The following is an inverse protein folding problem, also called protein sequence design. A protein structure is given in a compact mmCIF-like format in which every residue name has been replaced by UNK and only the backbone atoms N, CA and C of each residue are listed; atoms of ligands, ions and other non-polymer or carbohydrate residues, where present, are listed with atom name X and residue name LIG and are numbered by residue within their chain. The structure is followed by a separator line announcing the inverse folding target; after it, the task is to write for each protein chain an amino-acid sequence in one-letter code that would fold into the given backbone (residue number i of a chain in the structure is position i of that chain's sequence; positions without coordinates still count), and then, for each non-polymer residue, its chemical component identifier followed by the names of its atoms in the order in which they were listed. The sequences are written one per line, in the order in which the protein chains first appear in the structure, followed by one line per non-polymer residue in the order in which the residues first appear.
data_IF_384028118254
#
_entry.id   IF_384028118254
#
_cell.length_a   1.000
_cell.length_b   1.000
_cell.length_c   1.000
_cell.angle_alpha   90.00
_cell.angle_beta   90.00
_cell.angle_gamma   90.00
#
_symmetry.space_group_name_H-M   'P 1'
#
loop_
_entity.id
_entity.type
_entity.pdbx_description
1 polymer ?
#
# COMPACT_ATOMS: atom_id res chain seq x y z
N UNK A 1 -2.40 6.29 32.02
CA UNK A 1 -3.09 6.87 30.75
C UNK A 1 -3.61 5.30 29.89
N UNK A 2 -4.70 4.91 29.67
CA UNK A 2 -5.56 3.74 29.18
C UNK A 2 -4.40 2.71 28.22
N UNK A 3 -4.24 1.74 28.40
CA UNK A 3 -3.42 0.82 27.50
C UNK A 3 -4.11 0.41 25.97
N UNK A 4 -5.47 1.01 25.99
CA UNK A 4 -6.17 1.62 24.43
C UNK A 4 -5.70 1.79 23.61
N UNK A 5 -4.54 2.99 23.92
CA UNK A 5 -4.25 3.85 22.37
C UNK A 5 -3.11 3.13 22.10
N UNK A 6 -2.37 2.26 23.01
CA UNK A 6 -1.42 1.31 22.27
C UNK A 6 -1.73 0.05 21.17
N UNK A 7 -3.12 -0.41 22.19
CA UNK A 7 -3.66 -1.38 20.99
C UNK A 7 -4.15 -0.78 19.92
N UNK A 8 -4.85 0.54 20.07
CA UNK A 8 -5.52 1.33 18.76
C UNK A 8 -4.66 1.48 17.67
N UNK A 9 -3.42 1.92 18.40
CA UNK A 9 -2.05 2.25 16.96
C UNK A 9 -1.26 0.89 16.47
N UNK A 10 -1.51 -0.43 17.49
CA UNK A 10 -1.48 -1.71 16.90
C UNK A 10 -1.71 -2.26 15.95
N UNK A 11 -3.39 -2.01 15.76
CA UNK A 11 -4.26 -2.15 15.30
C UNK A 11 -4.02 -1.58 13.71
N UNK A 12 -4.17 -0.10 13.90
CA UNK A 12 -3.94 0.94 12.32
C UNK A 12 -2.35 0.22 12.17
N UNK A 13 -1.51 -0.26 12.85
CA UNK A 13 -0.13 -0.52 11.97
C UNK A 13 -0.33 -1.56 11.38
N UNK A 14 -0.87 -3.05 11.82
CA UNK A 14 -1.24 -4.05 10.99
C UNK A 14 -2.09 -3.82 9.78
N UNK A 15 -3.10 -3.12 10.42
CA UNK A 15 -4.16 -3.10 8.86
C UNK A 15 -3.54 -2.42 7.90
N UNK A 16 -2.83 -1.08 7.92
CA UNK A 16 -2.24 -0.85 7.17
C UNK A 16 -0.82 -1.36 6.02
N UNK A 17 -0.13 -2.30 7.07
CA UNK A 17 0.59 -2.89 6.64
C UNK A 17 -0.14 -3.86 5.81
N UNK A 18 -0.95 -4.85 5.97
CA UNK A 18 -1.74 -6.03 5.58
C UNK A 18 -2.26 -4.91 4.14
N UNK A 19 -2.66 -3.74 4.14
CA UNK A 19 -3.31 -3.41 2.92
C UNK A 19 -2.22 -3.36 1.83
N UNK A 20 -0.59 -2.77 2.17
CA UNK A 20 0.23 -2.87 1.44
C UNK A 20 0.81 -4.30 0.91
N UNK A 21 0.23 -5.18 2.14
CA UNK A 21 0.58 -6.96 2.05
C UNK A 21 -0.06 -7.52 0.22
N UNK A 22 -1.51 -7.04 0.79
CA UNK A 22 -2.43 -7.66 -0.09
C UNK A 22 -2.54 -6.67 -1.81
N UNK A 23 -2.01 -6.11 -1.84
CA UNK A 23 -2.18 -5.12 -2.89
C UNK A 23 -0.80 -5.30 -3.63
N UNK A 24 0.22 -5.61 -2.89
CA UNK A 24 1.74 -6.18 -3.75
C UNK A 24 1.48 -8.08 -4.19
N UNK A 25 0.86 -8.59 -3.61
CA UNK A 25 0.46 -9.73 -3.68
C UNK A 25 -0.72 -9.70 -5.24
N UNK A 26 -1.69 -8.61 -4.66
CA UNK A 26 -2.22 -8.98 -5.99
C UNK A 26 -1.53 -8.45 -7.44
N UNK A 27 -0.65 -7.66 -7.27
CA UNK A 27 0.29 -7.67 -8.55
C UNK A 27 1.04 -8.69 -8.42
N UNK A 28 1.78 -9.52 -7.97
CA UNK A 28 2.27 -10.71 -8.49
C UNK A 28 1.60 -11.93 -8.78
N UNK A 29 0.33 -12.14 -8.65
CA UNK A 29 -0.88 -13.39 -8.68
C UNK A 29 -1.60 -12.60 -10.37
N UNK A 30 -1.81 -11.56 -9.83
CA UNK A 30 -2.49 -11.10 -11.41
C UNK A 30 -2.16 -9.64 -12.07
N UNK A 31 -0.68 -9.96 -12.62
CA UNK A 31 0.09 -8.42 -13.11
C UNK A 31 -0.88 -7.64 -14.03
N UNK A 32 -2.04 -9.01 -14.65
CA UNK A 32 -2.87 -8.01 -15.74
C UNK A 32 -3.77 -7.07 -14.70
N UNK A 33 -4.25 -7.57 -13.38
CA UNK A 33 -5.26 -6.62 -13.01
C UNK A 33 -4.52 -5.64 -12.67
N UNK A 34 -3.21 -5.70 -12.13
CA UNK A 34 -2.01 -4.51 -11.61
C UNK A 34 -2.28 -3.52 -12.73
N UNK A 35 -2.37 -3.65 -13.90
CA UNK A 35 -1.86 -3.41 -14.86
C UNK A 35 -3.11 -2.01 -15.29
N UNK A 36 -4.69 -3.21 -14.98
CA UNK A 36 -5.79 -1.92 -15.60
C UNK A 36 -6.08 -0.99 -14.26
N UNK A 37 -5.85 -1.60 -13.12
CA UNK A 37 -5.60 -0.54 -11.69
C UNK A 37 -4.56 0.34 -11.93
N UNK A 38 -3.88 0.47 -12.50
CA UNK A 38 -2.59 1.82 -12.54
C UNK A 38 -2.87 2.60 -13.79
N UNK A 39 -3.65 2.11 -14.76
CA UNK A 39 -4.12 2.49 -16.08
C UNK A 39 -5.34 4.07 -15.86
N UNK A 40 -6.40 2.88 -14.48
CA UNK A 40 -7.31 3.86 -14.47
C UNK A 40 -7.42 4.71 -13.30
N UNK A 41 -6.34 4.40 -12.42
CA UNK A 41 -6.44 5.06 -11.05
C UNK A 41 -5.14 5.84 -10.92
N UNK A 42 -3.46 5.79 -11.68
CA UNK A 42 -2.82 6.22 -11.26
C UNK A 42 -1.87 6.96 -12.89
N UNK A 43 -3.07 7.47 -13.62
CA UNK A 43 -2.37 7.68 -15.10
C UNK A 43 -1.78 6.94 -16.11
N UNK A 44 -1.85 5.82 -16.21
CA UNK A 44 -0.87 4.60 -16.67
C UNK A 44 0.44 4.78 -16.05
N UNK A 45 1.20 5.39 -15.10
CA UNK A 45 2.26 5.55 -14.49
C UNK A 45 2.69 3.84 -14.15
N UNK A 46 3.97 3.75 -14.28
CA UNK A 46 4.31 2.07 -14.54
C UNK A 46 3.54 1.14 -14.77
N UNK A 47 2.58 1.29 -15.65
CA UNK A 47 1.39 0.36 -16.12
C UNK A 47 2.06 -1.17 -16.97
N UNK A 48 3.44 -1.06 -16.80
CA UNK A 48 4.42 -1.98 -17.80
C UNK A 48 3.88 -3.69 -16.80
N UNK A 49 3.92 -4.65 -17.90
CA UNK A 49 3.71 -5.97 -16.85
C UNK A 49 5.25 -6.44 -16.79
N UNK A 50 6.43 -5.63 -17.34
CA UNK A 50 7.88 -5.91 -16.78
C UNK A 50 7.94 -5.23 -15.27
N UNK A 51 7.26 -4.38 -14.66
CA UNK A 51 7.55 -3.71 -13.79
C UNK A 51 6.22 -3.74 -12.09
N UNK A 52 5.19 -4.39 -12.88
CA UNK A 52 4.65 -4.62 -11.77
C UNK A 52 4.62 -6.07 -11.04
N UNK A 53 5.26 -7.16 -10.97
CA UNK A 53 6.01 -7.97 -9.91
C UNK A 53 7.22 -6.80 -9.02
N UNK A 54 8.26 -6.21 -9.80
CA UNK A 54 8.85 -5.22 -8.70
C UNK A 54 7.55 -4.70 -7.93
N UNK A 55 7.62 -3.69 -8.54
CA UNK A 55 6.14 -3.13 -7.34
C UNK A 55 5.94 -4.12 -6.67
N UNK A 56 4.59 -5.17 -6.57
CA UNK A 56 4.73 -6.16 -5.63
C UNK A 56 5.39 -6.34 -4.71
N UNK A 57 6.39 -6.82 -5.05
CA UNK A 57 7.83 -7.11 -3.89
C UNK A 57 7.72 -5.75 -3.20
N UNK A 58 8.27 -5.16 -3.78
CA UNK A 58 8.73 -3.97 -2.81
C UNK A 58 7.46 -3.28 -2.05
N UNK A 59 6.13 -3.36 -2.58
CA UNK A 59 4.99 -2.70 -1.75
C UNK A 59 4.78 -3.92 -0.51
N UNK A 60 4.86 -5.61 -0.68
CA UNK A 60 5.45 -6.30 0.45
C UNK A 60 5.88 -6.23 1.57
N UNK A 61 7.23 -5.93 0.98
CA UNK A 61 8.13 -5.58 2.02
C UNK A 61 7.75 -4.38 2.83
N UNK A 62 7.62 -3.51 2.18
CA UNK A 62 6.85 -2.07 2.77
C UNK A 62 5.88 -2.38 3.79
N UNK A 63 5.01 -3.22 3.37
CA UNK A 63 3.63 -3.88 4.21
C UNK A 63 4.57 -4.42 5.50
N UNK A 64 5.64 -5.19 5.50
CA UNK A 64 6.03 -6.49 6.34
C UNK A 64 7.12 -4.96 6.93
N UNK A 65 7.75 -4.24 6.75
CA UNK A 65 8.29 -3.17 7.80
C UNK A 65 7.26 -2.20 8.19
N UNK A 66 6.40 -2.05 8.04
CA UNK A 66 5.55 -1.58 8.57
C UNK A 66 4.42 -2.43 10.18
N UNK A 67 4.30 -3.27 9.57
CA UNK A 67 3.72 -3.96 10.65
C UNK A 67 4.74 -4.73 12.20
N UNK A 68 6.05 -4.63 11.35
CA UNK A 68 7.31 -5.08 12.34
C UNK A 68 7.65 -3.68 13.05
N UNK A 69 7.29 -2.09 12.34
CA UNK A 69 7.95 -1.36 12.82
C UNK A 69 9.55 -1.27 12.17
N UNK A 70 10.26 -1.41 11.48
CA UNK A 70 11.54 -1.36 11.14
C UNK A 70 11.23 -0.01 10.42
N UNK A 71 13.11 0.23 10.45
CA UNK A 71 12.66 1.95 9.78
C UNK A 71 11.88 3.20 9.98
N UNK A 72 11.30 3.09 11.04
CA UNK A 72 9.62 3.52 10.81
C UNK A 72 9.59 5.01 9.94
N UNK A 73 10.66 6.02 10.23
CA UNK A 73 10.90 7.20 9.44
C UNK A 73 10.59 7.17 8.38
N UNK A 74 11.21 6.10 7.61
CA UNK A 74 11.31 5.99 6.38
C UNK A 74 10.01 4.79 5.65
N UNK A 75 9.39 3.90 6.75
CA UNK A 75 8.60 3.27 5.83
C UNK A 75 7.33 3.82 6.12
N UNK A 76 7.08 4.92 7.28
CA UNK A 76 5.70 5.42 7.46
C UNK A 76 5.45 6.80 6.53
N UNK A 77 6.77 7.23 6.26
CA UNK A 77 6.91 8.21 4.90
C UNK A 77 6.42 7.82 3.85
N UNK A 78 7.47 6.26 3.35
CA UNK A 78 6.65 5.92 2.35
C UNK A 78 5.19 5.41 1.99
N UNK A 79 5.12 5.15 2.92
CA UNK A 79 3.32 4.22 3.42
C UNK A 79 2.27 5.61 3.31
N UNK A 80 2.52 6.41 3.34
CA UNK A 80 2.18 7.74 3.35
C UNK A 80 1.80 8.48 2.13
N UNK A 81 3.05 8.05 1.11
CA UNK A 81 3.32 8.81 0.23
C UNK A 81 2.65 7.72 -0.73
N UNK A 82 2.55 6.31 -0.81
CA UNK A 82 1.78 5.33 -1.68
C UNK A 82 0.50 5.39 -0.79
N UNK A 83 0.23 5.44 0.19
CA UNK A 83 -1.49 5.46 0.64
C UNK A 83 -2.32 7.26 0.26
N UNK A 84 -1.34 7.66 -0.24
CA UNK A 84 -2.10 9.84 -0.34
C UNK A 84 -1.95 9.45 -1.85
N UNK A 85 -1.09 8.71 -2.52
CA UNK A 85 -1.52 9.01 -4.11
C UNK A 85 -2.55 7.94 -4.53
N UNK A 86 -2.88 6.45 -3.74
CA UNK A 86 -3.81 6.03 -4.20
C UNK A 86 -4.69 6.90 -3.87
N UNK A 87 -5.12 7.57 -2.40
CA UNK A 87 -6.46 8.17 -1.65
C UNK A 87 -6.59 9.53 -3.04
N UNK A 88 -6.31 10.16 -3.56
CA UNK A 88 -6.05 10.88 -4.80
C UNK A 88 -6.06 10.26 -6.12
N UNK A 89 -5.85 8.84 -6.12
CA UNK A 89 -6.62 8.08 -7.45
C UNK A 89 -7.53 7.90 -7.34
N UNK A 90 -8.37 7.78 -5.92
CA UNK A 90 -9.88 6.99 -5.93
C UNK A 90 -10.50 7.92 -4.97
N UNK A 91 -9.93 9.60 -5.05
CA UNK A 91 -11.29 10.23 -4.20
C UNK A 91 -12.60 9.93 -4.29
N UNK A 92 -13.11 9.90 -6.14
CA UNK A 92 -14.33 10.25 -5.96
C UNK A 92 -14.85 8.77 -5.27
N UNK A 93 -14.74 7.91 -5.11
CA UNK A 93 -14.89 6.66 -4.66
C UNK A 93 -15.12 6.67 -2.90
N UNK A 94 -14.36 7.50 -2.50
CA UNK A 94 -14.01 7.85 -1.30
C UNK A 94 -15.27 8.82 -0.97
N UNK A 95 -16.06 9.68 -1.85
CA UNK A 95 -16.83 11.12 -1.28
C UNK A 95 -18.51 10.80 -2.08
N UNK A 96 -18.66 9.82 -2.50
CA UNK A 96 -19.97 9.13 -3.19
C UNK A 96 -19.95 8.27 -2.16
#
# INVERSE_FOLDING_TARGET
MSNARGVTLLFLRISLGLLMIIWGADKLVNPAHGIVVAERFYFGLMSSASFMPALGIAEILLGLMVIAGILRQYSYVLLAIVTGITLVGVWRSVLD
#
